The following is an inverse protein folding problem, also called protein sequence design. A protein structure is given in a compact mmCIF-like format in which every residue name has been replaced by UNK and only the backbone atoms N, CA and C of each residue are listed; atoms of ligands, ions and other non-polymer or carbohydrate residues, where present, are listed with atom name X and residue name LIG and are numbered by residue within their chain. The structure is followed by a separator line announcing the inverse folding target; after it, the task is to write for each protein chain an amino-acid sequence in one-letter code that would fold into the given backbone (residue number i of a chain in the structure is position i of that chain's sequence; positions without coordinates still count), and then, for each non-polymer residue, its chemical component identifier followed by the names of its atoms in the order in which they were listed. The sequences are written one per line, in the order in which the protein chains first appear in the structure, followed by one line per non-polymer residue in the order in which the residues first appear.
data_IF_205004420337
#
_entry.id   IF_205004420337
#
_cell.length_a   1.000
_cell.length_b   1.000
_cell.length_c   1.000
_cell.angle_alpha   90.00
_cell.angle_beta   90.00
_cell.angle_gamma   90.00
#
_symmetry.space_group_name_H-M   'P 1'
#
loop_
_entity.id
_entity.type
_entity.pdbx_description
1 polymer ?
#
# COMPACT_ATOMS: atom_id res chain seq x y z
N UNK A 1 -8.95 5.20 -1.60
CA UNK A 1 -7.89 6.09 -2.22
C UNK A 1 -7.62 5.77 -3.49
N UNK A 2 -7.30 4.00 -3.75
CA UNK A 2 -6.78 3.89 -4.60
C UNK A 2 -8.14 4.18 -5.93
N UNK A 3 -9.40 3.84 -5.59
CA UNK A 3 -10.42 4.23 -6.45
C UNK A 3 -10.46 5.68 -6.82
N UNK A 4 -10.23 6.96 -6.40
CA UNK A 4 -10.31 8.35 -6.39
C UNK A 4 -9.60 8.72 -8.01
N UNK A 5 -8.83 8.04 -8.25
CA UNK A 5 -8.27 8.25 -10.24
C UNK A 5 -9.22 8.20 -10.95
N UNK A 6 -9.89 7.53 -10.85
CA UNK A 6 -11.40 6.96 -11.54
C UNK A 6 -11.85 8.52 -11.92
N UNK A 7 -12.20 8.98 -10.62
CA UNK A 7 -13.28 10.23 -10.29
C UNK A 7 -12.05 11.21 -10.72
N UNK A 8 -11.09 11.82 -10.62
CA UNK A 8 -10.22 12.60 -11.44
C UNK A 8 -10.06 12.71 -12.91
N UNK A 9 -9.86 10.78 -13.65
CA UNK A 9 -10.29 11.20 -14.86
C UNK A 9 -11.59 11.51 -15.19
N UNK A 10 -12.73 11.04 -14.77
CA UNK A 10 -14.02 11.96 -15.10
C UNK A 10 -14.33 13.05 -15.19
N UNK A 11 -13.67 14.04 -14.11
CA UNK A 11 -13.51 15.16 -13.99
C UNK A 11 -12.92 15.63 -15.38
N UNK A 12 -11.80 15.44 -15.58
CA UNK A 12 -11.08 15.84 -16.64
C UNK A 12 -11.77 15.40 -18.20
N UNK A 13 -12.56 14.37 -18.52
CA UNK A 13 -13.20 14.06 -19.46
C UNK A 13 -14.41 14.60 -19.69
N UNK A 14 -15.32 14.99 -18.64
CA UNK A 14 -16.48 15.36 -18.65
C UNK A 14 -16.47 17.28 -18.34
N UNK A 15 -15.18 17.31 -17.71
CA UNK A 15 -15.65 18.63 -16.78
C UNK A 15 -16.42 18.98 -16.17
N UNK A 16 -17.09 17.90 -15.37
CA UNK A 16 -17.40 18.39 -14.30
C UNK A 16 -16.58 18.40 -13.36
N UNK A 17 -16.85 19.25 -12.42
CA UNK A 17 -15.72 19.13 -11.53
C UNK A 17 -16.24 18.53 -10.26
N UNK A 18 -17.33 18.03 -10.14
CA UNK A 18 -18.21 17.20 -9.11
C UNK A 18 -17.37 16.15 -8.66
N UNK A 19 -16.95 15.84 -9.28
CA UNK A 19 -16.07 14.45 -9.70
C UNK A 19 -14.59 14.59 -9.18
N UNK A 20 -13.90 16.09 -9.27
CA UNK A 20 -12.73 16.30 -8.52
C UNK A 20 -13.07 16.34 -6.93
N UNK A 21 -14.17 17.62 -7.03
CA UNK A 21 -14.83 17.84 -5.88
C UNK A 21 -14.82 16.72 -4.52
N UNK A 22 -15.66 16.01 -5.32
CA UNK A 22 -15.66 14.12 -4.20
C UNK A 22 -14.59 13.70 -3.71
N UNK A 23 -13.34 13.74 -5.10
CA UNK A 23 -12.32 12.78 -4.65
C UNK A 23 -11.06 13.97 -3.86
N UNK A 24 -11.05 15.17 -3.78
CA UNK A 24 -10.53 15.83 -2.91
C UNK A 24 -10.98 15.80 -1.65
N UNK A 25 -12.42 16.16 -1.53
CA UNK A 25 -13.17 16.07 -0.32
C UNK A 25 -12.08 14.40 0.64
N UNK A 26 -12.63 13.37 -0.39
CA UNK A 26 -12.16 12.20 0.26
C UNK A 26 -11.13 11.62 1.11
N UNK A 27 -10.05 12.09 0.06
CA UNK A 27 -8.42 12.52 0.51
C UNK A 27 -8.18 13.57 1.43
N UNK A 28 -8.78 14.62 1.47
CA UNK A 28 -8.77 15.09 2.97
C UNK A 28 -9.07 14.81 4.16
N UNK A 29 -10.69 13.96 3.94
CA UNK A 29 -10.81 12.79 5.08
C UNK A 29 -10.54 11.84 5.40
N UNK A 30 -9.71 11.34 4.43
CA UNK A 30 -8.64 9.83 4.70
C UNK A 30 -7.55 10.71 5.60
N UNK A 31 -7.01 11.62 4.95
CA UNK A 31 -5.63 12.20 5.89
C UNK A 31 -6.11 12.79 7.32
N UNK A 32 -7.11 13.30 7.88
CA UNK A 32 -7.53 13.86 8.92
C UNK A 32 -7.84 12.47 9.80
N UNK A 33 -8.70 11.03 9.66
CA UNK A 33 -8.64 9.97 10.24
C UNK A 33 -8.29 9.28 10.36
N UNK A 34 -7.70 8.60 8.64
CA UNK A 34 -6.80 7.26 8.58
C UNK A 34 -5.62 7.09 9.36
N UNK A 35 -5.15 8.29 9.03
CA UNK A 35 -3.83 8.36 9.86
C UNK A 35 -3.11 8.36 11.42
N UNK A 36 -2.16 8.05 11.80
CA UNK A 36 -2.01 8.32 13.14
C UNK A 36 -1.13 8.99 13.30
N UNK A 37 -0.25 9.77 13.96
CA UNK A 37 0.68 10.68 14.88
C UNK A 37 1.68 9.97 13.75
N UNK A 38 2.37 8.93 13.56
CA UNK A 38 3.55 8.41 12.94
C UNK A 38 3.36 8.28 11.59
N UNK A 39 2.05 8.35 11.20
CA UNK A 39 1.98 8.02 9.53
C UNK A 39 1.50 7.06 9.49
N UNK A 40 1.35 6.03 10.24
CA UNK A 40 0.99 4.49 10.10
C UNK A 40 -0.80 4.81 9.63
N UNK A 41 -1.68 3.68 9.25
CA UNK A 41 -2.95 4.66 9.07
C UNK A 41 -3.96 2.77 8.95
N UNK A 42 -4.98 3.62 10.08
CA UNK A 42 -6.03 2.28 10.40
C UNK A 42 -6.38 2.06 8.59
N UNK A 43 -6.90 0.73 8.63
CA UNK A 43 -7.65 0.36 7.70
C UNK A 43 -8.63 0.99 7.44
N UNK A 44 -10.04 0.89 8.17
CA UNK A 44 -11.07 1.17 8.03
C UNK A 44 -11.36 2.12 9.06
N UNK A 45 -12.25 3.32 8.91
CA UNK A 45 -12.87 4.54 9.72
C UNK A 45 -14.24 4.35 9.45
N UNK A 46 -15.00 4.24 10.59
CA UNK A 46 -16.50 4.04 10.52
C UNK A 46 -17.10 5.83 10.58
N UNK A 47 -17.87 5.90 10.25
CA UNK A 47 -18.54 7.65 10.36
C UNK A 47 -20.23 7.28 10.35
N UNK A 48 -20.45 8.31 11.61
CA UNK A 48 -21.86 8.54 11.66
C UNK A 48 -22.33 9.45 10.45
N UNK A 49 -23.32 8.46 9.52
CA UNK A 49 -24.13 9.01 8.32
C UNK A 49 -24.87 10.12 7.93
N UNK A 50 -25.42 10.43 9.27
CA UNK A 50 -25.34 11.85 9.42
C UNK A 50 -25.01 13.27 9.88
N UNK A 51 -23.70 12.78 10.60
CA UNK A 51 -23.19 14.09 11.09
C UNK A 51 -22.34 14.18 10.73
N UNK A 52 -21.19 12.85 10.02
CA UNK A 52 -20.05 12.76 9.46
C UNK A 52 -18.69 12.57 10.74
N UNK A 53 -19.30 12.53 11.54
CA UNK A 53 -18.19 12.34 13.14
C UNK A 53 -17.56 10.81 13.32
N UNK A 54 -16.58 10.83 13.27
CA UNK A 54 -15.83 9.83 13.31
C UNK A 54 -16.54 8.63 14.55
N UNK A 55 -17.54 7.68 14.37
CA UNK A 55 -17.58 6.63 15.63
C UNK A 55 -16.61 5.33 16.08
N UNK A 56 -15.50 4.98 15.24
CA UNK A 56 -14.94 3.44 15.14
C UNK A 56 -13.36 4.18 14.16
N UNK A 57 -12.21 3.50 14.60
CA UNK A 57 -11.34 3.55 13.69
C UNK A 57 -10.85 1.99 14.44
N UNK A 58 -11.01 0.60 13.29
CA UNK A 58 -10.84 -0.71 13.19
C UNK A 58 -10.04 -0.97 11.95
N UNK A 59 -9.43 -2.51 12.29
CA UNK A 59 -9.31 -3.51 11.12
C UNK A 59 -9.58 -4.04 10.39
N UNK A 60 -9.96 -4.48 9.25
CA UNK A 60 -10.55 -5.87 8.88
C UNK A 60 -9.63 -7.03 8.19
N UNK A 61 -8.66 -6.43 7.80
CA UNK A 61 -7.42 -7.36 7.40
C UNK A 61 -6.11 -7.15 8.03
N UNK A 62 -5.59 -5.86 9.14
CA UNK A 62 -4.78 -6.54 10.32
C UNK A 62 -4.76 -7.04 10.82
N UNK A 63 -3.69 -7.02 11.95
CA UNK A 63 -3.61 -7.61 12.88
C UNK A 63 -4.04 -7.49 13.63
N UNK A 64 -4.13 -6.03 13.98
CA UNK A 64 -5.12 -5.64 15.47
C UNK A 64 -5.49 -3.98 14.66
N UNK A 65 -6.21 -3.22 15.40
CA UNK A 65 -7.23 -2.13 15.08
C UNK A 65 -5.86 -0.99 14.88
N UNK A 66 -4.74 -1.13 15.94
CA UNK A 66 -3.73 -0.36 15.90
C UNK A 66 -2.87 -0.67 14.90
N UNK A 67 -3.03 -1.77 14.60
CA UNK A 67 -1.53 -2.40 13.84
C UNK A 67 -1.47 -1.70 12.73
N UNK A 68 -0.49 -1.74 11.74
CA UNK A 68 -0.45 -1.26 10.68
C UNK A 68 0.13 -1.99 9.49
N UNK A 69 -0.93 -2.72 9.08
CA UNK A 69 -1.41 -3.50 7.59
C UNK A 69 -0.36 -3.13 6.89
N UNK A 70 0.79 -4.20 5.96
CA UNK A 70 1.46 -3.85 5.20
C UNK A 70 0.84 -3.35 3.86
N UNK A 71 0.00 -3.75 3.31
CA UNK A 71 -0.67 -3.27 2.19
C UNK A 71 -1.61 -2.07 2.25
N UNK A 72 -2.31 -1.72 3.60
CA UNK A 72 -3.20 -0.70 3.65
C UNK A 72 -1.99 0.36 3.32
N UNK A 73 -1.22 0.35 4.09
CA UNK A 73 -0.21 1.61 4.26
C UNK A 73 0.47 1.77 2.69
N UNK A 74 0.82 0.57 1.70
CA UNK A 74 1.40 0.76 0.53
C UNK A 74 -0.01 1.13 -0.29
N UNK A 75 -1.13 1.32 0.03
CA UNK A 75 -2.64 2.14 -0.98
C UNK A 75 -2.31 3.42 -0.27
N UNK A 76 -1.90 3.61 1.19
CA UNK A 76 -1.81 5.32 1.36
C UNK A 76 -0.29 5.75 0.37
N UNK A 77 0.71 4.98 0.74
CA UNK A 77 1.55 5.92 -0.33
C UNK A 77 1.43 5.42 -1.73
N UNK A 78 0.86 4.71 -2.20
CA UNK A 78 -0.13 5.30 -3.85
C UNK A 78 -0.96 6.18 -3.74
N UNK A 79 -1.58 6.12 -2.95
CA UNK A 79 -3.04 6.90 -3.58
C UNK A 79 -2.49 8.19 -3.34
N UNK A 80 -2.10 8.60 -2.17
CA UNK A 80 -1.23 9.97 -1.80
C UNK A 80 -0.86 10.38 -2.97
N UNK A 81 0.62 9.66 -3.39
CA UNK A 81 0.94 10.47 -4.59
C UNK A 81 0.27 10.66 -5.78
N UNK A 82 -0.80 9.54 -5.57
CA UNK A 82 -1.63 9.39 -7.22
C UNK A 82 -2.06 11.26 -7.02
N UNK A 83 -3.14 11.22 -5.68
CA UNK A 83 -3.82 12.33 -5.60
C UNK A 83 -3.16 13.75 -5.66
N UNK A 84 -1.79 13.73 -5.42
CA UNK A 84 -0.37 14.86 -5.66
C UNK A 84 -0.38 15.03 -7.24
N UNK A 85 -0.34 13.86 -7.76
CA UNK A 85 -0.25 13.69 -9.50
C UNK A 85 -1.57 14.61 -10.03
N UNK A 86 -2.51 14.14 -9.38
CA UNK A 86 -4.13 14.97 -9.92
C UNK A 86 -4.28 16.45 -9.77
N UNK A 87 -3.48 16.96 -8.16
CA UNK A 87 -4.05 17.95 -8.02
C UNK A 87 -2.85 18.79 -7.45
N UNK A 88 -1.53 18.55 -7.82
CA UNK A 88 -0.32 19.53 -7.58
C UNK A 88 -0.42 19.78 -6.05
N UNK A 89 -1.61 19.93 -5.57
CA UNK A 89 -1.54 20.03 -4.01
C UNK A 89 -0.46 19.60 -3.10
N UNK A 90 0.53 20.42 -2.34
CA UNK A 90 1.72 19.86 -1.97
C UNK A 90 1.41 19.03 -0.93
N UNK A 91 0.12 19.43 -0.40
CA UNK A 91 -0.21 18.50 1.09
C UNK A 91 0.09 17.14 0.97
N UNK A 92 -0.27 16.96 0.06
CA UNK A 92 -0.63 15.13 -0.50
C UNK A 92 0.92 14.73 -0.41
N UNK A 93 1.67 15.37 -1.64
CA UNK A 93 2.76 15.22 -1.64
C UNK A 93 3.83 14.90 0.15
N UNK A 94 2.97 15.50 0.85
CA UNK A 94 4.00 15.57 2.14
C UNK A 94 3.66 14.33 2.34
N UNK A 95 2.45 14.17 2.63
CA UNK A 95 1.81 12.95 3.49
C UNK A 95 2.37 11.92 2.55
N UNK A 96 2.14 11.89 1.25
CA UNK A 96 3.00 10.17 0.33
C UNK A 96 4.70 10.12 0.95
N UNK A 97 5.21 11.21 1.25
CA UNK A 97 6.63 11.09 1.57
C UNK A 97 6.13 10.61 3.46
N UNK A 98 5.97 10.99 4.21
CA UNK A 98 5.48 10.75 5.63
C UNK A 98 4.94 9.02 5.85
N UNK A 99 3.99 8.60 5.08
CA UNK A 99 3.79 7.13 4.14
C UNK A 99 4.78 6.46 4.24
N UNK A 100 5.42 6.93 3.33
CA UNK A 100 6.60 6.10 2.46
C UNK A 100 7.95 5.79 3.70
N UNK A 101 8.07 6.89 4.55
CA UNK A 101 9.51 7.10 5.25
C UNK A 101 8.79 6.00 6.47
N UNK A 102 7.79 5.88 7.07
CA UNK A 102 6.89 5.32 7.97
C UNK A 102 7.50 3.95 7.28
N UNK A 103 7.01 3.47 6.35
CA UNK A 103 7.09 1.87 5.72
C UNK A 103 8.73 1.71 5.77
N UNK A 104 9.63 2.78 5.13
CA UNK A 104 10.52 2.15 5.06
C UNK A 104 11.49 2.30 6.13
N UNK A 105 11.51 3.11 7.06
CA UNK A 105 11.97 3.12 8.32
C UNK A 105 11.29 2.11 9.27
N UNK A 106 10.38 1.32 9.23
CA UNK A 106 9.64 0.28 9.74
C UNK A 106 10.51 -0.59 10.46
N UNK A 107 11.58 -0.67 11.49
CA UNK A 107 12.06 -1.91 12.31
C UNK A 107 11.55 -3.14 11.64
N UNK A 108 10.38 -3.59 11.35
CA UNK A 108 9.65 -4.87 11.05
C UNK A 108 10.14 -5.07 9.59
N UNK A 109 10.57 -4.18 8.80
CA UNK A 109 10.42 -4.10 7.04
C UNK A 109 12.00 -5.14 6.84
N UNK A 110 12.26 -6.20 6.51
CA UNK A 110 13.02 -7.22 6.29
C UNK A 110 13.82 -6.60 5.13
N UNK A 111 15.12 -7.23 4.95
CA UNK A 111 16.31 -6.47 4.31
C UNK A 111 16.03 -6.83 2.67
N UNK A 112 15.02 -7.50 2.39
CA UNK A 112 14.77 -7.72 1.14
C UNK A 112 13.68 -7.17 0.49
N UNK A 113 13.36 -5.69 1.44
CA UNK A 113 12.33 -4.99 1.43
C UNK A 113 10.59 -5.14 0.94
N UNK A 114 10.47 -7.36 1.47
CA UNK A 114 9.20 -7.34 0.89
C UNK A 114 8.89 -7.27 2.45
N UNK A 115 7.50 -6.58 2.35
CA UNK A 115 7.28 -6.31 4.11
C UNK A 115 6.87 -7.72 4.33
N UNK A 116 6.66 -8.13 6.12
CA UNK A 116 5.42 -8.60 6.81
C UNK A 116 4.35 -8.56 6.18
N UNK A 117 3.31 -9.22 5.99
CA UNK A 117 2.09 -8.75 5.99
C UNK A 117 1.30 -7.76 6.83
N UNK A 118 1.59 -7.51 8.10
CA UNK A 118 1.29 -6.64 8.72
C UNK A 118 2.78 -6.29 9.72
N UNK A 119 3.02 -5.09 9.89
CA UNK A 119 4.74 -4.63 10.39
C UNK A 119 4.57 -4.58 12.05
N UNK A 120 3.26 -4.92 12.53
CA UNK A 120 3.20 -5.24 13.97
C UNK A 120 2.71 -6.53 14.77
N UNK A 121 2.46 -6.87 13.34
CA UNK A 121 2.29 -8.80 14.05
C UNK A 121 3.25 -9.30 14.82
N UNK A 122 2.83 -9.86 15.64
CA UNK A 122 4.13 -10.65 17.03
C UNK A 122 5.02 -10.09 17.94
N UNK A 123 4.29 -8.74 17.63
CA UNK A 123 4.79 -7.25 18.55
C UNK A 123 3.85 -7.53 20.15
N UNK A 124 4.63 -6.86 21.04
CA UNK A 124 3.93 -6.39 22.26
C UNK A 124 2.99 -5.70 21.82
N UNK A 125 1.84 -5.05 22.56
CA UNK A 125 0.96 -3.84 22.85
C UNK A 125 -0.17 -4.11 21.38
N UNK A 126 -0.17 -5.26 20.59
CA UNK A 126 -1.22 -5.05 19.90
C UNK A 126 -1.87 -6.33 20.01
N UNK A 127 -3.01 -6.52 20.25
CA UNK A 127 -3.98 -7.80 20.56
C UNK A 127 -4.92 -7.49 19.19
N UNK A 128 -4.80 -8.75 18.81
CA UNK A 128 -5.72 -9.09 18.09
C UNK A 128 -7.14 -9.48 18.36
N UNK A 129 -8.18 -9.22 17.24
CA UNK A 129 -9.51 -9.62 18.08
C UNK A 129 -10.40 -10.82 17.09
N UNK A 130 -9.36 -11.20 16.02
CA UNK A 130 -10.14 -12.29 15.03
C UNK A 130 -9.98 -13.89 15.80
N UNK A 131 -10.73 -14.63 15.13
CA UNK A 131 -10.82 -16.25 15.89
C UNK A 131 -9.80 -17.29 14.81
N UNK A 132 -8.91 -16.90 13.95
CA UNK A 132 -8.17 -17.31 13.03
C UNK A 132 -7.10 -18.03 13.51
N UNK A 133 -6.53 -18.99 13.63
CA UNK A 133 -5.31 -20.00 14.20
C UNK A 133 -4.18 -20.05 13.49
N UNK A 134 -3.87 -18.99 13.24
CA UNK A 134 -2.51 -18.84 12.88
C UNK A 134 -1.36 -19.36 13.41
N UNK A 135 -1.47 -20.29 14.45
CA UNK A 135 -0.51 -20.98 14.37
C UNK A 135 -0.16 -22.05 13.85
N UNK A 136 -1.15 -22.48 13.29
CA UNK A 136 -0.87 -23.46 12.42
C UNK A 136 -0.26 -23.21 11.37
N UNK A 137 0.11 -21.65 10.58
CA UNK A 137 1.26 -21.06 10.10
C UNK A 137 2.46 -21.39 9.96
N UNK A 138 2.82 -21.39 11.28
CA UNK A 138 4.06 -21.57 11.57
C UNK A 138 5.39 -20.27 11.61
N UNK A 139 4.25 -19.22 10.90
CA UNK A 139 6.01 -18.20 10.56
C UNK A 139 4.76 -16.79 10.46
N UNK A 140 5.14 -15.76 10.43
CA UNK A 140 4.66 -14.49 9.90
C UNK A 140 4.54 -14.46 8.52
N UNK A 141 3.70 -14.51 7.98
CA UNK A 141 3.94 -14.31 6.14
C UNK A 141 4.30 -12.96 5.51
N UNK A 142 4.92 -13.18 4.92
CA UNK A 142 5.13 -11.83 3.90
C UNK A 142 4.10 -11.23 2.99
N UNK A 143 3.82 -10.07 2.45
CA UNK A 143 2.62 -9.71 1.22
C UNK A 143 3.82 -8.99 0.04
N UNK A 144 4.08 -9.76 -0.39
CA UNK A 144 5.10 -9.09 -2.08
C UNK A 144 3.60 -8.41 -2.75
N UNK A 145 2.25 -8.60 -2.70
CA UNK A 145 1.77 -7.27 -3.45
C UNK A 145 1.51 -6.27 -2.84
N UNK A 146 2.48 -6.03 -1.37
CA UNK A 146 1.94 -4.59 -0.60
C UNK A 146 3.64 -4.02 -0.96
N UNK A 147 4.84 -5.19 -1.30
CA UNK A 147 6.17 -4.41 -1.87
C UNK A 147 5.44 -4.24 -3.38
N UNK A 148 5.25 -4.61 -4.12
CA UNK A 148 4.95 -4.36 -5.81
C UNK A 148 3.80 -2.64 -5.78
N UNK A 149 2.89 -2.84 -4.94
CA UNK A 149 2.44 -1.36 -4.89
C UNK A 149 3.21 -0.13 -4.44
N UNK A 150 4.26 -0.62 -3.36
CA UNK A 150 4.84 0.16 -3.00
C UNK A 150 6.42 0.84 -3.84
N UNK A 151 6.68 -0.21 -4.59
CA UNK A 151 7.62 -0.16 -5.44
C UNK A 151 7.15 0.55 -6.33
N UNK A 152 5.97 0.19 -7.23
CA UNK A 152 5.33 1.46 -7.95
C UNK A 152 5.14 2.97 -7.46
N UNK A 153 4.48 2.92 -6.17
CA UNK A 153 4.17 4.23 -5.43
C UNK A 153 5.90 5.03 -5.51
N UNK A 154 6.45 4.33 -5.27
CA UNK A 154 7.79 4.88 -4.70
C UNK A 154 8.51 5.41 -6.03
N UNK A 155 8.59 4.92 -6.69
CA UNK A 155 9.15 5.21 -8.48
C UNK A 155 8.58 6.84 -9.04
N UNK A 156 7.25 6.74 -8.43
CA UNK A 156 6.69 7.85 -8.87
C UNK A 156 6.93 9.70 -8.16
N UNK A 157 6.53 8.80 -6.50
CA UNK A 157 7.34 10.01 -5.74
C UNK A 157 8.52 10.61 -5.87
N UNK A 158 9.35 8.94 -6.11
CA UNK A 158 10.84 9.76 -6.72
C UNK A 158 10.60 10.90 -7.38
N UNK A 159 9.97 10.99 -8.59
CA UNK A 159 9.82 11.67 -9.71
C UNK A 159 9.91 13.00 -9.19
N UNK A 160 8.87 13.23 -7.92
CA UNK A 160 8.63 14.57 -7.67
C UNK A 160 9.89 14.99 -6.48
N UNK A 161 10.01 13.85 -5.90
CA UNK A 161 11.05 14.68 -4.82
C UNK A 161 12.56 14.56 -4.72
N UNK A 162 12.95 13.41 -5.93
CA UNK A 162 14.36 13.26 -6.03
C UNK A 162 14.98 12.57 -5.09
N UNK A 163 14.13 12.20 -4.23
CA UNK A 163 15.05 11.55 -2.54
C UNK A 163 15.45 9.89 -3.22
N UNK A 164 16.76 9.89 -3.22
CA UNK A 164 17.60 8.55 -3.93
C UNK A 164 16.63 7.39 -3.02
N UNK A 165 16.47 7.64 -2.05
CA UNK A 165 15.91 6.33 -0.53
C UNK A 165 14.92 6.10 -1.78
N UNK A 166 13.84 6.77 -1.88
CA UNK A 166 12.85 5.98 -2.91
C UNK A 166 12.88 5.23 -3.81
N UNK A 167 13.88 5.58 -4.76
CA UNK A 167 14.31 5.00 -5.86
C UNK A 167 15.19 3.65 -5.36
N UNK A 168 16.17 3.81 -4.74
CA UNK A 168 16.99 2.35 -4.36
C UNK A 168 15.48 1.46 -3.76
N UNK A 169 14.84 1.96 -2.81
CA UNK A 169 14.10 1.24 -1.95
C UNK A 169 13.42 0.46 -3.01
N UNK A 170 12.65 1.22 -3.68
CA UNK A 170 11.62 0.97 -4.87
C UNK A 170 12.58 -0.31 -6.05
N UNK A 171 13.90 -0.33 -6.07
CA UNK A 171 14.95 -0.98 -6.74
C UNK A 171 14.86 -2.26 -6.28
N UNK A 172 15.53 -2.45 -4.91
CA UNK A 172 15.89 -3.52 -3.91
C UNK A 172 14.26 -4.06 -4.40
N UNK A 173 13.04 -3.82 -3.96
CA UNK A 173 12.10 -4.23 -3.76
C UNK A 173 11.64 -5.13 -5.24
N UNK A 174 11.48 -4.20 -6.18
CA UNK A 174 11.62 -5.07 -7.78
C UNK A 174 12.35 -6.47 -7.93
N UNK A 175 13.83 -5.90 -7.58
CA UNK A 175 14.82 -6.94 -7.61
C UNK A 175 14.48 -8.21 -6.71
N UNK A 176 14.13 -8.39 -5.32
CA UNK A 176 13.62 -9.03 -4.48
C UNK A 176 12.32 -9.73 -5.09
N UNK A 177 11.44 -8.81 -5.41
CA UNK A 177 9.95 -9.67 -6.27
C UNK A 177 10.39 -10.35 -7.72
N UNK A 178 11.60 -10.33 -9.08
CA UNK A 178 12.08 -10.92 -9.49
C UNK A 178 12.82 -11.55 -9.34
N UNK A 179 13.32 -12.35 -8.09
CA UNK A 179 14.24 -13.04 -7.81
C UNK A 179 13.60 -14.38 -7.28
N UNK A 180 13.90 -15.60 -7.57
CA UNK A 180 13.48 -17.11 -7.41
C UNK A 180 12.78 -17.06 -6.62
N UNK A 181 13.01 -16.24 -5.17
CA UNK A 181 12.44 -16.69 -3.89
C UNK A 181 10.61 -16.53 -4.15
N UNK A 182 10.36 -14.98 -5.06
CA UNK A 182 9.60 -14.09 -5.20
C UNK A 182 8.60 -14.66 -6.88
N UNK A 183 9.41 -14.43 -7.44
CA UNK A 183 8.81 -14.67 -8.86
C UNK A 183 8.89 -16.26 -9.29
N UNK A 184 7.42 -16.38 -9.80
CA UNK A 184 7.03 -17.67 -10.03
C UNK A 184 8.43 -18.54 -11.55
N UNK A 185 8.40 -19.55 -12.09
CA UNK A 185 8.95 -19.95 -12.91
C UNK A 185 7.77 -20.30 -14.33
N UNK A 186 8.53 -19.51 -15.68
CA UNK A 186 7.15 -19.46 -16.77
C UNK A 186 6.78 -20.64 -16.59
N UNK A 187 5.44 -20.30 -16.97
CA UNK A 187 4.58 -22.26 -17.20
C UNK A 187 3.72 -22.45 -15.95
N UNK A 188 4.34 -21.54 -14.51
CA UNK A 188 3.76 -22.40 -12.93
C UNK A 188 3.31 -21.60 -12.30
N UNK A 189 2.56 -21.55 -11.41
CA UNK A 189 2.18 -20.90 -10.83
C UNK A 189 0.52 -20.40 -11.02
N UNK A 190 -0.12 -21.60 -11.56
CA UNK A 190 -1.67 -20.78 -12.62
C UNK A 190 -1.53 -19.73 -13.90
N UNK A 191 -0.30 -19.38 -13.70
CA UNK A 191 -0.02 -18.19 -14.79
C UNK A 191 0.13 -16.99 -14.23
N UNK A 192 0.16 -17.04 -12.68
CA UNK A 192 0.32 -15.53 -12.08
C UNK A 192 2.06 -15.69 -11.97
N UNK A 193 2.65 -14.19 -11.91
CA UNK A 193 4.28 -13.61 -11.75
C UNK A 193 4.67 -14.04 -10.51
N UNK A 194 3.95 -13.29 -9.96
CA UNK A 194 4.50 -13.50 -8.12
C UNK A 194 3.83 -14.48 -7.42
N UNK A 195 5.07 -14.80 -6.69
CA UNK A 195 4.47 -15.86 -5.08
C UNK A 195 4.49 -14.95 -4.24
N UNK A 196 3.61 -15.65 -2.71
CA UNK A 196 3.82 -14.98 -1.64
C UNK A 196 3.21 -13.54 -1.36
N UNK A 197 1.99 -13.72 -1.71
CA UNK A 197 0.63 -12.77 -1.04
C UNK A 197 0.32 -12.68 -0.01
N UNK A 198 -0.40 -11.82 0.88
CA UNK A 198 -1.06 -12.74 2.06
C UNK A 198 -2.28 -11.49 1.83
N UNK A 199 -3.60 -12.03 0.93
CA UNK A 199 -4.81 -11.29 0.72
C UNK A 199 -5.68 -10.77 2.46
N UNK A 200 -5.80 -11.86 3.61
CA UNK A 200 -6.49 -11.76 4.69
C UNK A 200 -6.44 -13.07 5.42
N UNK A 201 -5.04 -13.15 6.36
CA UNK A 201 -4.93 -13.50 7.56
C UNK A 201 -6.12 -13.71 8.58
N UNK A 202 -6.38 -12.79 8.84
CA UNK A 202 -7.48 -12.72 10.02
C UNK A 202 -8.94 -13.56 9.62
N UNK A 203 -8.98 -13.72 8.65
CA UNK A 203 -10.12 -14.80 7.90
C UNK A 203 -9.75 -15.82 7.37
N UNK A 204 -8.51 -16.21 7.90
CA UNK A 204 -8.11 -17.57 7.09
C UNK A 204 -8.24 -17.58 5.16
N UNK A 205 -7.82 -16.49 4.68
CA UNK A 205 -8.20 -16.44 3.55
C UNK A 205 -7.17 -15.90 2.72
N UNK A 206 -6.34 -16.65 1.46
CA UNK A 206 -5.49 -15.76 0.66
C UNK A 206 -3.88 -15.47 1.48
N UNK A 207 -4.15 -16.81 2.40
CA UNK A 207 -2.20 -16.77 3.07
C UNK A 207 -1.10 -17.62 2.18
N UNK A 208 -0.20 -16.77 2.13
CA UNK A 208 1.15 -17.47 1.10
C UNK A 208 0.20 -17.53 -0.31
N UNK A 209 0.10 -16.61 -1.13
CA UNK A 209 -0.77 -17.35 -2.57
C UNK A 209 -0.22 -15.98 -3.60
N UNK A 210 -0.45 -16.58 -4.99
CA UNK A 210 0.11 -15.13 -5.85
C UNK A 210 -1.77 -14.71 -5.65
N UNK A 211 -1.24 -13.47 -6.10
CA UNK A 211 -2.79 -12.32 -6.35
C UNK A 211 -2.60 -11.59 -7.36
N UNK A 212 -3.74 -10.93 -7.99
CA UNK A 212 -3.47 -11.07 -9.68
C UNK A 212 -3.11 -9.28 -9.41
N UNK A 213 -3.64 -8.61 -8.18
CA UNK A 213 -2.82 -7.18 -8.11
C UNK A 213 -1.62 -7.19 -7.88
N UNK A 214 -0.99 -8.26 -7.12
CA UNK A 214 0.39 -8.49 -7.21
C UNK A 214 1.42 -7.86 -8.76
N UNK A 215 0.94 -9.23 -9.49
CA UNK A 215 1.01 -8.89 -11.05
C UNK A 215 0.74 -7.91 -11.27
N UNK A 216 -0.04 -6.94 -11.60
CA UNK A 216 -0.52 -5.59 -11.95
C UNK A 216 0.91 -4.91 -11.56
N UNK A 217 0.34 -4.61 -10.27
CA UNK A 217 1.62 -3.41 -9.64
C UNK A 217 3.11 -3.63 -9.46
N UNK A 218 3.53 -5.04 -9.59
CA UNK A 218 4.96 -5.31 -10.44
C UNK A 218 5.08 -5.15 -11.70
N UNK A 219 4.65 -5.71 -12.57
CA UNK A 219 4.52 -5.34 -13.96
C UNK A 219 4.35 -3.30 -14.39
N UNK A 220 3.63 -2.45 -13.43
CA UNK A 220 4.05 -1.39 -13.49
C UNK A 220 4.99 -0.41 -12.77
N UNK A 221 5.32 -1.30 -11.70
CA UNK A 221 6.95 -0.75 -11.03
C UNK A 221 8.37 -0.82 -12.01
N UNK A 222 7.72 -2.29 -12.85
CA UNK A 222 9.02 -2.31 -13.76
C UNK A 222 8.48 -1.37 -15.07
N UNK A 223 7.66 -0.98 -15.54
CA UNK A 223 7.47 -0.19 -16.85
C UNK A 223 8.06 1.26 -15.77
N UNK A 224 7.23 2.04 -15.02
CA UNK A 224 8.30 3.14 -14.23
C UNK A 224 9.52 3.11 -13.77
N UNK A 225 9.85 2.22 -13.13
CA UNK A 225 11.72 1.91 -13.58
C UNK A 225 12.07 1.83 -14.87
N UNK A 226 11.92 1.26 -15.57
CA UNK A 226 12.34 1.66 -17.17
C UNK A 226 12.20 3.00 -17.63
N UNK A 227 11.22 3.11 -17.27
CA UNK A 227 11.02 4.56 -18.16
C UNK A 227 11.85 5.81 -17.42
N UNK A 228 12.14 5.59 -15.92
CA UNK A 228 13.42 6.43 -15.50
C UNK A 228 14.37 6.36 -15.70
N UNK A 229 14.76 5.22 -15.86
CA UNK A 229 16.09 4.73 -16.68
C UNK A 229 16.42 4.99 -18.01
N UNK A 230 15.14 5.83 -19.06
CA UNK A 230 15.83 6.28 -20.58
C UNK A 230 15.62 7.46 -20.36
N UNK A 231 15.42 8.26 -19.49
CA UNK A 231 15.26 9.71 -19.20
C UNK A 231 16.26 10.47 -18.11
N UNK A 232 17.34 9.51 -18.13
CA UNK A 232 18.47 9.64 -17.14
C UNK A 232 19.56 9.96 -17.97
#
# INVERSE_FOLDING_TARGET
MMNLELLFWAARETGDKKYYDVAVTHANTTIKNHLREDFSCYHVVDYDTITGEVRDRATAQGYADNSAWARGQAWGIYGFTMVYRETGDSKYLSVAQKMADFFLHNPSLPEDKVPLWDFNAGQDGYTKKWIFDETKIGYIPRDASAAAIAASALFELYQYTKNPEYYDSAVTMIHSLASEQYRAVPGSNAGFLLMHSTGSLPHGKEIDVPLVYADYYFLEALLRYQKIGKES
#
